data_IF_210176144312
#
_entry.id   IF_210176144312
#
_cell.length_a   1.000
_cell.length_b   1.000
_cell.length_c   1.000
_cell.angle_alpha   90.00
_cell.angle_beta   90.00
_cell.angle_gamma   90.00
#
_symmetry.space_group_name_H-M   'P 1'
#
loop_
_entity.id
_entity.type
_entity.pdbx_description
1 polymer ?
#
# COMPACT_ATOMS: atom_id res chain seq x y z
N UNK A 1 -12.51 -15.58 30.21
CA UNK A 1 -11.79 -15.53 29.72
C UNK A 1 -10.45 -14.27 28.32
N UNK A 2 -10.29 -13.30 28.88
CA UNK A 2 -9.31 -12.38 27.02
C UNK A 2 -8.33 -12.99 27.21
N UNK A 3 -8.35 -13.93 25.37
CA UNK A 3 -7.13 -14.37 25.34
C UNK A 3 -6.39 -13.21 24.15
N UNK A 4 -5.60 -13.03 24.52
CA UNK A 4 -4.77 -12.45 23.33
C UNK A 4 -3.84 -13.31 22.46
N UNK A 5 -4.05 -13.24 21.16
CA UNK A 5 -3.53 -14.24 20.44
C UNK A 5 -2.98 -13.24 18.77
N UNK A 6 -1.58 -13.25 18.82
CA UNK A 6 -0.61 -12.24 17.73
C UNK A 6 -0.57 -13.82 16.78
N UNK A 7 -1.17 -13.03 15.43
CA UNK A 7 -0.95 -14.16 14.59
C UNK A 7 -0.28 -13.29 13.32
N UNK A 8 1.25 -13.97 13.06
CA UNK A 8 1.52 -13.25 11.82
C UNK A 8 1.13 -14.18 10.41
N UNK A 9 1.54 -13.80 9.47
CA UNK A 9 1.00 -14.17 7.88
C UNK A 9 2.12 -14.65 7.34
N UNK A 10 2.90 -16.15 6.89
CA UNK A 10 4.16 -16.47 6.73
C UNK A 10 3.91 -16.95 4.59
N UNK A 11 2.46 -17.08 4.59
CA UNK A 11 2.59 -17.45 2.93
C UNK A 11 2.43 -16.36 1.77
N UNK A 12 3.67 -17.01 1.58
CA UNK A 12 3.88 -15.36 0.11
C UNK A 12 2.71 -15.63 -1.27
N UNK A 13 1.72 -16.54 -0.96
CA UNK A 13 0.83 -16.50 -2.23
C UNK A 13 0.24 -16.15 -1.49
N UNK A 14 -0.41 -15.66 -0.36
CA UNK A 14 -1.79 -14.89 0.09
C UNK A 14 -1.14 -14.09 1.05
N UNK A 15 -0.87 -13.06 1.17
CA UNK A 15 -0.70 -12.10 1.81
C UNK A 15 -1.76 -11.27 2.45
N UNK A 16 -2.69 -11.44 1.16
CA UNK A 16 -3.97 -11.22 1.56
C UNK A 16 -5.03 -11.62 2.87
N UNK A 17 -4.48 -12.61 2.85
CA UNK A 17 -5.40 -13.78 3.78
C UNK A 17 -4.83 -13.96 5.44
N UNK A 18 -5.06 -13.94 6.44
CA UNK A 18 -4.87 -14.71 7.36
C UNK A 18 -5.99 -15.66 8.02
N UNK A 19 -6.05 -16.87 8.21
CA UNK A 19 -7.04 -17.91 8.66
C UNK A 19 -6.29 -18.27 10.16
N UNK A 20 -7.00 -18.34 10.61
CA UNK A 20 -7.18 -19.09 12.28
C UNK A 20 -7.95 -19.89 12.12
N UNK A 21 -7.68 -21.12 13.20
CA UNK A 21 -8.92 -22.00 13.66
C UNK A 21 -8.90 -22.12 15.01
N UNK A 22 -9.71 -21.30 15.97
CA UNK A 22 -9.70 -20.99 17.20
C UNK A 22 -9.83 -23.06 17.99
N UNK A 23 -9.21 -23.14 18.78
CA UNK A 23 -9.22 -24.34 19.08
C UNK A 23 -10.56 -24.64 20.43
N UNK A 24 -11.65 -25.41 20.07
CA UNK A 24 -12.88 -25.60 20.46
C UNK A 24 -12.69 -26.03 22.33
N UNK A 25 -12.53 -25.18 23.10
CA UNK A 25 -11.96 -25.19 24.07
C UNK A 25 -12.60 -25.80 25.08
N UNK A 26 -14.33 -25.68 24.70
CA UNK A 26 -15.15 -26.34 25.67
C UNK A 26 -16.18 -27.74 25.09
N UNK A 27 -16.20 -28.58 25.83
CA UNK A 27 -16.89 -29.86 25.93
C UNK A 27 -18.16 -29.63 25.59
N UNK A 28 -19.08 -28.99 24.85
CA UNK A 28 -19.98 -28.73 25.21
C UNK A 28 -20.64 -28.72 23.56
N UNK A 29 -21.94 -29.23 23.38
CA UNK A 29 -22.68 -29.02 22.01
C UNK A 29 -23.39 -27.97 21.05
N UNK A 30 -23.24 -26.56 21.70
CA UNK A 30 -23.16 -25.78 21.24
C UNK A 30 -22.12 -24.74 21.78
N UNK A 31 -21.13 -24.08 21.35
CA UNK A 31 -20.52 -23.00 21.08
C UNK A 31 -21.09 -21.75 20.70
N UNK A 32 -20.65 -19.89 21.05
CA UNK A 32 -21.15 -19.16 19.70
C UNK A 32 -20.02 -18.10 20.13
N UNK A 33 -18.75 -18.00 19.39
CA UNK A 33 -17.89 -17.00 19.68
C UNK A 33 -18.55 -15.76 18.83
N UNK A 34 -18.29 -14.41 19.65
CA UNK A 34 -18.62 -13.33 19.52
C UNK A 34 -17.42 -12.50 19.15
N UNK A 35 -16.79 -11.76 18.11
CA UNK A 35 -16.02 -11.10 18.30
C UNK A 35 -16.36 -9.70 18.33
N UNK A 36 -15.23 -9.26 19.28
CA UNK A 36 -16.78 -7.66 20.33
C UNK A 36 -15.80 -6.37 20.24
N UNK A 37 -14.20 -7.07 19.33
CA UNK A 37 -13.35 -5.86 19.36
C UNK A 37 -11.95 -6.62 18.32
N UNK A 38 -11.79 -5.74 17.09
CA UNK A 38 -10.52 -6.25 16.62
C UNK A 38 -9.85 -5.12 16.60
N UNK A 39 -8.39 -5.05 16.99
CA UNK A 39 -7.45 -3.87 16.38
C UNK A 39 -6.44 -4.96 15.54
N UNK A 40 -6.36 -4.20 14.51
CA UNK A 40 -5.16 -4.40 13.63
C UNK A 40 -4.13 -3.13 13.99
N UNK A 41 -3.02 -3.53 13.32
CA UNK A 41 -1.82 -2.65 13.17
C UNK A 41 -1.52 -3.22 11.51
N UNK A 42 -1.31 -2.75 10.55
CA UNK A 42 -0.93 -2.65 9.42
C UNK A 42 0.37 -2.35 9.23
N UNK A 43 1.31 -3.21 9.18
CA UNK A 43 2.76 -3.47 8.92
C UNK A 43 3.04 -4.01 7.37
N UNK A 44 2.94 -3.56 6.53
CA UNK A 44 3.36 -4.17 4.89
C UNK A 44 4.44 -3.27 4.93
N UNK A 45 5.59 -4.14 4.51
CA UNK A 45 6.80 -3.37 4.04
C UNK A 45 6.73 -3.27 2.83
N UNK A 46 6.48 -2.34 2.27
CA UNK A 46 5.58 -1.49 1.00
C UNK A 46 6.89 -0.98 -0.23
N UNK A 47 8.39 -0.75 0.57
CA UNK A 47 9.70 -0.63 -0.46
C UNK A 47 10.71 -1.60 -0.12
N UNK A 48 11.31 -1.78 -0.82
CA UNK A 48 12.37 -2.70 -0.71
C UNK A 48 13.93 -2.21 -1.39
N UNK A 49 15.18 -2.47 -1.02
CA UNK A 49 16.03 -1.58 -1.79
C UNK A 49 16.34 -2.11 -3.24
N UNK A 50 15.60 -2.87 -3.58
CA UNK A 50 15.85 -3.46 -5.22
C UNK A 50 14.57 -2.81 -6.20
N UNK A 51 13.61 -1.88 -5.36
CA UNK A 51 12.53 -1.39 -5.75
C UNK A 51 13.02 0.07 -6.66
N UNK A 52 12.74 0.50 -7.89
CA UNK A 52 13.27 1.27 -8.69
C UNK A 52 12.36 1.96 -9.63
N UNK A 53 12.26 2.94 -9.96
CA UNK A 53 12.17 3.46 -11.39
C UNK A 53 13.24 3.73 -12.17
N UNK A 54 13.00 4.03 -13.38
CA UNK A 54 13.80 4.36 -14.43
C UNK A 54 13.32 5.87 -14.89
N UNK A 55 14.48 6.77 -15.37
CA UNK A 55 14.00 7.72 -15.34
C UNK A 55 15.20 8.45 -17.33
N UNK A 56 14.84 8.38 -17.75
CA UNK A 56 15.23 9.50 -19.17
C UNK A 56 15.28 10.52 -19.12
N UNK A 57 16.18 11.28 -18.94
CA UNK A 57 16.42 12.68 -19.03
C UNK A 57 17.60 13.14 -20.23
N UNK A 58 17.97 13.83 -21.37
CA UNK A 58 18.97 14.31 -22.18
C UNK A 58 19.35 13.25 -23.21
N UNK A 59 18.76 12.07 -23.18
CA UNK A 59 19.08 10.53 -24.02
C UNK A 59 19.77 9.92 -22.80
N UNK A 60 20.09 10.29 -21.56
CA UNK A 60 20.35 9.16 -20.59
C UNK A 60 19.28 8.43 -19.88
N UNK A 61 19.51 7.10 -19.11
CA UNK A 61 18.29 6.65 -18.56
C UNK A 61 19.87 6.54 -17.05
N UNK A 62 18.46 6.77 -16.18
CA UNK A 62 19.23 6.47 -14.49
C UNK A 62 17.79 5.86 -14.10
N UNK A 63 18.89 5.10 -12.83
CA UNK A 63 17.81 3.97 -11.80
C UNK A 63 17.80 4.79 -10.64
N UNK A 64 16.34 5.33 -9.88
CA UNK A 64 16.66 5.94 -8.88
C UNK A 64 15.82 4.83 -8.13
N UNK A 65 16.87 4.45 -7.07
CA UNK A 65 16.41 3.51 -6.28
C UNK A 65 15.81 3.94 -4.49
N UNK A 66 15.25 3.48 -4.12
CA UNK A 66 14.34 3.18 -2.99
C UNK A 66 15.03 2.55 -1.64
N UNK A 67 14.80 3.40 -0.67
CA UNK A 67 15.51 2.61 0.65
C UNK A 67 13.94 1.80 1.15
N UNK A 68 14.39 0.80 1.80
CA UNK A 68 13.59 -0.32 2.66
C UNK A 68 12.16 0.52 3.29
N UNK A 69 11.15 0.76 3.17
CA UNK A 69 10.34 1.59 3.88
C UNK A 69 9.11 0.46 4.41
N UNK A 70 8.44 -0.29 5.35
CA UNK A 70 7.26 -0.13 6.24
C UNK A 70 6.34 0.20 6.70
N UNK A 71 6.69 1.50 6.78
CA UNK A 71 5.66 2.90 7.59
C UNK A 71 6.05 4.02 6.72
N UNK A 72 4.91 4.69 6.23
CA UNK A 72 4.99 6.06 4.55
C UNK A 72 3.75 6.77 5.13
N UNK A 73 4.23 7.53 5.67
CA UNK A 73 3.27 9.01 5.56
C UNK A 73 3.25 10.05 4.75
N UNK A 74 2.45 10.32 3.89
CA UNK A 74 2.34 11.21 2.72
C UNK A 74 3.31 12.06 2.88
N UNK A 75 3.52 13.12 4.02
CA UNK A 75 4.22 13.84 4.13
C UNK A 75 6.28 13.32 3.90
N UNK A 76 6.35 12.37 4.09
CA UNK A 76 7.44 11.84 4.86
C UNK A 76 7.86 11.30 2.94
N UNK A 77 6.89 10.72 2.46
CA UNK A 77 7.22 10.40 1.17
C UNK A 77 7.64 11.07 -0.01
N UNK A 78 7.09 12.62 0.18
CA UNK A 78 7.84 13.78 -0.69
C UNK A 78 8.99 13.99 -0.60
N UNK A 79 9.72 14.08 0.94
CA UNK A 79 10.64 13.95 1.39
C UNK A 79 11.80 13.26 1.06
N UNK A 80 11.38 12.04 1.04
CA UNK A 80 12.00 10.87 0.80
C UNK A 80 12.14 10.65 -0.74
N UNK A 81 11.22 10.65 -1.70
CA UNK A 81 11.43 11.35 -2.97
C UNK A 81 12.09 12.33 -3.12
N UNK A 82 12.61 12.91 -2.97
CA UNK A 82 13.15 14.56 -3.60
C UNK A 82 14.36 13.72 -2.91
N UNK A 83 14.91 13.13 -1.74
CA UNK A 83 15.90 12.68 -1.31
C UNK A 83 16.57 11.60 -2.49
N UNK A 84 16.11 10.91 -2.98
CA UNK A 84 16.45 9.79 -3.80
C UNK A 84 16.74 10.45 -4.94
N UNK A 85 16.21 11.14 -5.41
CA UNK A 85 16.21 11.75 -6.49
C UNK A 85 17.48 12.72 -6.60
N UNK A 86 17.80 13.55 -5.53
CA UNK A 86 19.49 14.25 -5.09
C UNK A 86 20.25 13.04 -4.98
N UNK A 87 20.02 12.42 -4.52
CA UNK A 87 20.85 11.00 -4.48
C UNK A 87 21.41 10.35 -5.46
N UNK A 88 20.51 10.17 -6.57
CA UNK A 88 20.10 10.16 -8.15
C UNK A 88 20.90 11.16 -8.98
N UNK A 89 21.30 12.51 -8.61
CA UNK A 89 22.20 13.30 -8.79
C UNK A 89 21.04 14.10 -10.30
N UNK A 90 19.47 13.95 -9.65
CA UNK A 90 18.83 14.30 -10.76
C UNK A 90 17.71 15.48 -10.22
N UNK A 91 17.91 16.35 -10.99
CA UNK A 91 17.36 17.67 -10.73
C UNK A 91 16.10 17.69 -11.27
N UNK A 92 15.41 17.02 -10.69
CA UNK A 92 13.69 16.96 -10.43
C UNK A 92 12.79 17.35 -9.59
N UNK A 93 12.82 18.42 -9.35
CA UNK A 93 11.57 19.08 -8.27
C UNK A 93 10.35 17.67 -8.27
N UNK A 94 9.93 17.58 -7.14
CA UNK A 94 8.72 16.78 -6.85
C UNK A 94 7.76 17.91 -6.00
N UNK A 95 6.12 17.86 -6.36
CA UNK A 95 5.61 18.46 -5.89
C UNK A 95 4.15 17.57 -5.70
N UNK A 96 3.57 17.71 -4.99
CA UNK A 96 2.29 17.32 -3.96
C UNK A 96 1.36 18.28 -4.20
N UNK A 97 0.11 18.19 -4.86
CA UNK A 97 -1.07 19.25 -5.35
C UNK A 97 -1.65 18.90 -4.15
N UNK A 98 -3.13 19.62 -3.71
CA UNK A 98 -3.55 19.96 -2.90
C UNK A 98 -4.34 18.93 -2.53
N UNK A 99 -5.16 18.26 -3.92
CA UNK A 99 -5.64 16.88 -4.63
C UNK A 99 -4.40 15.37 -3.93
N UNK A 100 -3.64 15.65 -3.40
CA UNK A 100 -2.50 14.79 -2.90
C UNK A 100 -1.92 13.80 -4.08
N UNK A 101 -1.91 14.32 -5.55
CA UNK A 101 -1.52 14.37 -6.34
C UNK A 101 -0.74 14.15 -6.82
N UNK A 102 0.91 13.57 -6.88
CA UNK A 102 2.17 13.56 -7.24
C UNK A 102 2.47 14.15 -9.03
N UNK A 103 3.54 15.22 -8.86
CA UNK A 103 3.57 15.43 -10.07
C UNK A 103 5.38 15.79 -10.27
N UNK A 104 6.12 15.55 -11.30
CA UNK A 104 7.61 15.84 -11.27
C UNK A 104 7.56 17.20 -12.34
N UNK A 105 8.85 17.61 -11.84
CA UNK A 105 8.81 19.44 -12.39
C UNK A 105 10.32 19.60 -12.91
N UNK A 106 10.61 19.80 -14.15
CA UNK A 106 11.87 20.16 -14.64
C UNK A 106 11.83 20.82 -15.96
N UNK A 107 13.43 21.53 -16.01
CA UNK A 107 13.19 22.54 -16.97
C UNK A 107 14.04 22.08 -18.45
N UNK A 108 13.85 20.64 -18.73
CA UNK A 108 13.94 19.91 -19.95
C UNK A 108 13.10 18.67 -20.20
N UNK A 109 13.10 18.61 -21.60
CA UNK A 109 12.09 17.15 -21.68
C UNK A 109 12.66 16.07 -20.99
N UNK A 110 12.12 15.27 -20.44
CA UNK A 110 11.85 13.82 -19.29
C UNK A 110 11.25 12.88 -19.89
N UNK A 111 11.55 11.47 -19.24
CA UNK A 111 10.48 10.53 -19.46
C UNK A 111 10.20 9.41 -18.68
N UNK A 112 9.69 9.23 -17.90
CA UNK A 112 9.76 7.48 -17.17
C UNK A 112 9.52 6.85 -17.94
N UNK A 113 10.66 6.08 -17.80
CA UNK A 113 10.91 4.86 -19.02
C UNK A 113 10.04 3.05 -18.18
N UNK A 114 9.60 3.07 -16.99
CA UNK A 114 9.73 2.28 -16.24
C UNK A 114 10.02 2.63 -15.25
N UNK A 115 8.78 1.91 -14.21
CA UNK A 115 8.20 1.70 -12.69
C UNK A 115 7.72 0.45 -12.00
N UNK A 116 8.58 0.00 -10.90
CA UNK A 116 8.25 -1.19 -10.32
C UNK A 116 6.75 -1.07 -9.60
N UNK A 117 6.09 -2.45 -9.64
CA UNK A 117 4.58 -1.92 -9.34
C UNK A 117 4.64 -1.94 -8.11
N UNK A 118 5.33 -2.02 -6.96
CA UNK A 118 5.03 -1.23 -5.79
C UNK A 118 4.97 0.48 -5.38
N UNK A 119 6.37 0.57 -6.59
CA UNK A 119 6.10 2.33 -6.56
C UNK A 119 4.92 2.75 -7.50
N UNK A 120 4.41 2.26 -8.44
CA UNK A 120 3.03 2.37 -9.29
C UNK A 120 2.14 2.60 -8.40
N UNK A 121 1.89 1.77 -7.53
CA UNK A 121 0.98 2.19 -6.27
C UNK A 121 1.04 3.10 -5.58
N UNK A 122 2.29 3.44 -5.07
CA UNK A 122 2.67 4.55 -4.42
C UNK A 122 2.98 5.96 -5.07
N UNK A 123 2.63 5.74 -6.41
CA UNK A 123 2.85 7.01 -6.94
C UNK A 123 1.38 7.38 -7.55
N UNK A 124 0.72 6.38 -7.64
CA UNK A 124 -0.69 6.44 -8.23
C UNK A 124 -0.48 6.28 -9.86
N UNK A 125 0.54 5.71 -10.68
CA UNK A 125 1.20 5.29 -11.61
C UNK A 125 0.56 4.07 -12.16
N UNK A 126 -0.67 3.02 -11.41
CA UNK A 126 -1.38 1.76 -11.52
C UNK A 126 -2.29 1.63 -12.93
N UNK A 127 -2.53 2.87 -12.98
CA UNK A 127 -3.16 2.54 -14.52
C UNK A 127 -2.37 3.50 -15.47
N UNK A 128 -1.17 3.78 -15.78
CA UNK A 128 -0.27 4.79 -16.63
C UNK A 128 0.43 3.26 -17.16
N UNK A 129 0.36 4.05 -18.98
CA UNK A 129 1.36 2.92 -19.81
C UNK A 129 2.67 3.68 -19.72
N UNK A 130 3.60 3.16 -19.59
CA UNK A 130 4.92 3.26 -19.80
C UNK A 130 5.66 3.06 -21.12
N UNK A 131 6.23 4.10 -21.16
CA UNK A 131 7.04 5.30 -20.97
C UNK A 131 6.12 6.58 -20.74
N UNK A 132 6.40 7.21 -19.82
CA UNK A 132 4.98 8.26 -19.90
C UNK A 132 6.21 9.64 -19.74
N UNK A 133 5.40 10.96 -20.96
CA UNK A 133 6.75 11.63 -21.17
C UNK A 133 6.22 12.95 -20.55
N UNK A 134 7.06 13.90 -20.34
CA UNK A 134 6.60 14.83 -19.66
C UNK A 134 6.02 16.07 -20.19
N UNK A 135 4.64 16.78 -20.20
CA UNK A 135 4.25 17.36 -20.90
C UNK A 135 4.96 19.02 -20.60
N UNK A 136 4.97 20.03 -21.73
CA UNK A 136 5.73 21.33 -21.95
C UNK A 136 4.33 22.09 -21.12
N UNK A 137 4.30 22.73 -20.19
CA UNK A 137 3.25 23.78 -19.68
C UNK A 137 4.08 25.02 -19.97
N UNK A 138 5.17 25.07 -20.05
CA UNK A 138 5.52 26.83 -20.51
C UNK A 138 7.04 26.36 -20.41
N UNK A 139 7.73 28.09 -20.41
CA UNK A 139 8.96 28.28 -21.31
C UNK A 139 10.05 27.77 -20.42
N UNK A 140 10.89 26.51 -20.80
CA UNK A 140 11.62 25.65 -20.01
C UNK A 140 11.06 25.21 -18.70
N UNK A 141 9.42 25.00 -18.94
CA UNK A 141 8.67 23.84 -17.80
C UNK A 141 8.22 23.03 -18.15
N UNK A 142 8.66 21.71 -17.98
CA UNK A 142 8.13 20.58 -18.44
C UNK A 142 7.59 19.69 -17.03
N UNK A 143 6.55 19.15 -17.12
CA UNK A 143 5.82 18.43 -15.87
C UNK A 143 4.91 17.28 -16.42
N UNK A 144 5.15 16.59 -15.54
CA UNK A 144 4.82 15.04 -15.60
C UNK A 144 4.15 14.37 -14.28
N UNK A 145 2.59 14.57 -14.37
CA UNK A 145 1.57 14.30 -13.25
C UNK A 145 0.90 13.22 -13.65
N UNK A 146 0.77 12.69 -12.48
CA UNK A 146 -0.05 11.63 -12.12
C UNK A 146 -1.48 11.63 -12.18
N UNK A 147 -2.17 10.71 -12.54
CA UNK A 147 -3.93 10.47 -12.77
C UNK A 147 -4.46 10.18 -11.76
N UNK A 148 -3.74 9.61 -10.89
CA UNK A 148 -4.47 9.16 -9.46
C UNK A 148 -2.97 9.31 -8.94
N UNK A 149 -3.95 8.97 -7.44
CA UNK A 149 -3.49 9.29 -6.39
C UNK A 149 -2.53 8.06 -5.67
N UNK A 150 -1.56 8.26 -4.90
CA UNK A 150 -0.71 7.01 -4.38
C UNK A 150 -1.80 6.16 -3.45
N UNK A 151 -1.87 4.81 -3.25
CA UNK A 151 -2.10 3.97 -2.40
C UNK A 151 -2.15 4.05 -1.06
N UNK A 152 -0.90 4.54 -0.81
CA UNK A 152 -0.83 4.78 0.92
C UNK A 152 -1.89 6.22 1.27
N UNK A 153 -2.84 6.69 0.85
CA UNK A 153 -4.43 7.31 0.78
C UNK A 153 -5.50 6.09 0.71
N UNK A 154 -5.18 5.12 -0.15
CA UNK A 154 -6.33 3.99 -0.21
C UNK A 154 -6.70 3.25 1.49
N UNK A 155 -7.46 3.02 1.47
CA UNK A 155 -8.12 2.48 2.85
C UNK A 155 -9.12 0.92 2.20
N UNK A 156 -7.59 -0.05 2.12
CA UNK A 156 -7.95 -1.29 1.78
C UNK A 156 -9.33 -1.91 2.67
N UNK A 157 -10.09 -2.11 2.33
CA UNK A 157 -11.75 -2.79 2.73
C UNK A 157 -11.25 -4.52 3.28
N UNK A 158 -10.59 -4.66 4.61
CA UNK A 158 -10.54 -5.80 5.38
C UNK A 158 -11.97 -6.66 5.84
N UNK A 159 -12.17 -7.88 5.41
CA UNK A 159 -13.66 -8.62 5.81
C UNK A 159 -13.01 -9.35 6.76
N UNK A 160 -13.59 -9.49 8.18
CA UNK A 160 -13.27 -10.57 8.57
C UNK A 160 -14.77 -11.67 8.17
N UNK A 161 -14.40 -12.77 7.57
CA UNK A 161 -15.30 -13.94 7.51
C UNK A 161 -15.12 -14.88 8.15
N UNK A 162 -16.66 -15.33 8.54
CA UNK A 162 -16.67 -16.19 9.60
C UNK A 162 -17.23 -17.67 9.18
N UNK A 163 -17.40 -18.86 9.07
CA UNK A 163 -18.01 -19.94 8.62
C UNK A 163 -19.15 -20.69 9.24
N UNK A 164 -19.61 -19.31 10.49
CA UNK A 164 -20.81 -19.64 11.54
C UNK A 164 -21.92 -19.50 10.43
N UNK A 165 -22.57 -20.93 10.43
CA UNK A 165 -23.68 -21.47 9.31
C UNK A 165 -23.24 -22.85 9.06
N UNK A 166 -21.88 -23.30 8.77
CA UNK A 166 -21.86 -24.73 8.08
C UNK A 166 -20.48 -25.09 9.30
N UNK A 167 -21.11 -26.50 10.27
CA UNK A 167 -19.78 -27.24 10.42
C UNK A 167 -18.43 -27.11 9.56
N UNK A 168 -18.06 -26.61 9.19
CA UNK A 168 -16.98 -26.63 8.27
C UNK A 168 -15.30 -27.13 9.32
N UNK A 169 -14.89 -28.63 9.07
CA UNK A 169 -13.42 -28.76 9.44
C UNK A 169 -12.29 -28.55 8.95
N UNK A 170 -12.52 -27.44 7.68
CA UNK A 170 -11.53 -27.11 6.58
C UNK A 170 -11.77 -25.84 6.36
N UNK A 171 -10.37 -25.29 6.24
CA UNK A 171 -10.18 -23.81 5.81
C UNK A 171 -10.70 -23.25 4.13
N UNK A 172 -11.66 -24.21 3.44
CA UNK A 172 -12.19 -24.11 2.02
C UNK A 172 -13.14 -24.16 2.28
N UNK A 173 -14.32 -23.21 2.25
CA UNK A 173 -16.06 -22.99 1.87
C UNK A 173 -16.51 -21.77 2.76
N UNK A 174 -17.16 -21.52 1.66
CA UNK A 174 -17.90 -20.31 2.02
C UNK A 174 -18.26 -19.37 3.18
N UNK A 175 -17.88 -17.71 3.51
CA UNK A 175 -17.76 -17.62 4.58
C UNK A 175 -18.29 -16.07 4.42
N UNK A 176 -19.72 -16.51 5.93
CA UNK A 176 -20.71 -14.54 6.07
C UNK A 176 -19.30 -13.55 6.28
N UNK A 177 -19.66 -12.56 5.48
CA UNK A 177 -18.52 -11.65 6.08
C UNK A 177 -19.46 -11.58 7.47
N UNK A 178 -18.61 -11.19 8.30
CA UNK A 178 -18.66 -10.80 10.00
C UNK A 178 -18.54 -9.26 10.35
N UNK A 179 -17.82 -8.49 9.63
CA UNK A 179 -17.06 -7.40 10.65
C UNK A 179 -16.27 -6.69 8.48
N UNK A 180 -16.92 -5.77 8.34
CA UNK A 180 -16.19 -4.75 7.87
C UNK A 180 -15.30 -4.22 8.31
N UNK A 181 -14.07 -4.14 8.03
CA UNK A 181 -12.70 -3.51 8.86
C UNK A 181 -12.12 -2.39 7.82
N UNK A 182 -12.47 -0.79 7.68
CA UNK A 182 -11.93 -0.27 7.52
C UNK A 182 -10.31 0.13 7.55
N UNK A 183 -9.17 -0.53 6.70
CA UNK A 183 -7.90 -0.18 6.87
C UNK A 183 -7.55 0.79 6.42
N UNK A 184 -6.07 1.57 6.62
CA UNK A 184 -5.57 2.58 5.83
C UNK A 184 -4.09 1.93 6.03
N UNK A 185 -3.65 2.33 4.90
CA UNK A 185 -1.85 2.11 4.61
C UNK A 185 -1.53 2.81 5.32
N UNK A 186 -2.06 4.10 5.87
CA UNK A 186 -1.38 5.26 6.80
C UNK A 186 -0.91 3.99 8.48
N UNK A 187 0.44 4.71 8.65
CA UNK A 187 1.03 4.02 10.02
C UNK A 187 0.32 4.42 11.15
N UNK A 188 0.59 4.04 12.33
CA UNK A 188 0.17 3.79 13.40
C UNK A 188 -1.01 4.30 13.86
N UNK A 189 -1.96 4.47 13.12
CA UNK A 189 -3.47 4.50 13.49
C UNK A 189 -3.82 3.10 14.07
N UNK A 190 -4.32 3.01 15.26
CA UNK A 190 -4.81 1.29 15.49
C UNK A 190 -6.31 1.70 14.58
N UNK A 191 -6.62 0.46 13.96
CA UNK A 191 -7.86 -0.14 13.47
C UNK A 191 -8.63 -0.60 14.17
N UNK A 192 -10.03 0.38 14.52
CA UNK A 192 -10.86 -0.11 15.30
C UNK A 192 -12.29 -0.14 14.94
N UNK A 193 -12.37 -1.77 14.66
CA UNK A 193 -14.25 -2.16 14.32
C UNK A 193 -14.72 -2.69 15.28
N UNK A 194 -15.68 -1.34 15.50
CA UNK A 194 -16.61 -2.24 16.42
C UNK A 194 -17.96 -3.12 15.95
N UNK A 195 -18.16 -3.88 16.09
CA UNK A 195 -19.44 -4.67 16.15
C UNK A 195 -20.66 -3.83 16.96
N UNK A 196 -21.77 -3.43 16.06
CA UNK A 196 -23.24 -3.10 16.93
C UNK A 196 -23.67 -4.03 17.09
#
# INVERSE_FOLDING_TARGET
MRHTLTIGLTDHSHYNHISYTASITARCSKVNYCVTNLTTMCYIQVLDKDDRFIIEMEGERYNVYFYPYSKIEVESFVFMIEKQMLEAKLPVKVKLADTHLLSFEYSKPFKIIDMIYNLQLLYGAYNCTFPMEAEEVGKNKYVLSFASVGYMLSTPILYLLSNNGRMNFSNKGSSGIVMRINNSFSSGFPIVANNG
#
